data_IF_759535978955
#
_entry.id   IF_759535978955
#
_cell.length_a   1.000
_cell.length_b   1.000
_cell.length_c   1.000
_cell.angle_alpha   90.00
_cell.angle_beta   90.00
_cell.angle_gamma   90.00
#
_symmetry.space_group_name_H-M   'P 1'
#
loop_
_entity.id
_entity.type
_entity.pdbx_description
1 polymer ?
#
# COMPACT_ATOMS: atom_id res chain seq x y z
N UNK A 1 -19.29 11.60 -16.92
CA UNK A 1 -19.94 11.68 -16.04
C UNK A 1 -19.11 9.92 -15.25
N UNK A 2 -19.19 8.46 -16.18
CA UNK A 2 -18.71 7.65 -15.43
C UNK A 2 -17.27 7.55 -15.42
N UNK A 3 -16.90 8.39 -16.17
CA UNK A 3 -15.10 8.53 -15.96
C UNK A 3 -14.05 8.71 -14.58
N UNK A 4 -15.98 10.20 -14.00
CA UNK A 4 -15.33 11.00 -12.60
C UNK A 4 -15.34 9.66 -11.86
N UNK A 5 -15.81 8.99 -12.25
CA UNK A 5 -16.44 8.33 -10.45
C UNK A 5 -15.65 7.30 -10.46
N UNK A 6 -14.95 6.69 -11.41
CA UNK A 6 -14.00 5.55 -11.69
C UNK A 6 -12.78 6.23 -11.51
N UNK A 7 -12.36 7.55 -11.93
CA UNK A 7 -11.41 8.07 -10.97
C UNK A 7 -11.37 8.64 -9.30
N UNK A 8 -12.63 8.85 -8.90
CA UNK A 8 -12.83 8.51 -7.80
C UNK A 8 -12.92 7.60 -6.62
N UNK A 9 -13.13 6.27 -7.64
CA UNK A 9 -13.44 5.25 -6.45
C UNK A 9 -11.78 4.62 -6.79
N UNK A 10 -11.22 5.19 -7.34
CA UNK A 10 -9.76 4.14 -7.60
C UNK A 10 -8.99 5.05 -6.49
N UNK A 11 -9.01 6.59 -6.63
CA UNK A 11 -8.69 7.41 -5.30
C UNK A 11 -8.78 7.25 -4.01
N UNK A 12 -9.89 7.06 -4.24
CA UNK A 12 -10.37 6.58 -2.61
C UNK A 12 -9.98 5.10 -2.12
N UNK A 13 -9.70 3.75 -3.26
CA UNK A 13 -9.07 2.71 -2.91
C UNK A 13 -7.87 3.00 -2.84
N UNK A 14 -7.13 4.08 -3.55
CA UNK A 14 -5.56 4.19 -3.22
C UNK A 14 -4.89 4.80 -1.61
N UNK A 15 -6.02 6.06 -1.40
CA UNK A 15 -6.12 6.23 0.16
C UNK A 15 -5.99 5.17 1.37
N UNK A 16 -7.10 4.55 0.99
CA UNK A 16 -7.71 3.41 1.81
C UNK A 16 -6.61 1.96 1.90
N UNK A 17 -5.59 2.34 0.73
CA UNK A 17 -4.54 1.16 0.41
C UNK A 17 -3.38 2.03 1.35
N UNK A 18 -3.31 3.31 1.36
CA UNK A 18 -1.43 3.85 1.43
C UNK A 18 -1.53 3.99 3.08
N UNK A 19 -3.04 4.14 3.58
CA UNK A 19 -3.23 4.13 4.71
C UNK A 19 -2.91 3.32 5.72
N UNK A 20 -3.75 2.10 5.00
CA UNK A 20 -3.20 0.52 5.61
C UNK A 20 -1.57 0.25 5.57
N UNK A 21 -1.20 0.64 4.64
CA UNK A 21 0.51 0.35 4.10
C UNK A 21 1.26 0.94 5.13
N UNK A 22 1.06 2.28 5.82
CA UNK A 22 1.59 3.26 6.99
C UNK A 22 0.82 2.91 7.97
N UNK A 23 -0.11 2.37 8.13
CA UNK A 23 -0.81 2.09 9.72
C UNK A 23 0.62 0.44 10.00
N UNK A 24 0.50 -0.76 9.18
CA UNK A 24 1.54 -1.63 9.24
C UNK A 24 2.78 -1.46 9.60
N UNK A 25 3.09 -0.48 8.41
CA UNK A 25 4.74 -0.36 8.81
C UNK A 25 5.39 0.33 9.96
N UNK A 26 4.47 1.57 10.14
CA UNK A 26 4.37 2.26 11.82
C UNK A 26 4.28 1.44 13.09
N UNK A 27 3.16 -0.25 13.19
CA UNK A 27 3.29 -0.56 14.05
C UNK A 27 4.94 -1.99 13.79
N UNK A 28 4.78 -2.14 12.73
CA UNK A 28 6.16 -3.05 12.55
C UNK A 28 7.70 -2.21 12.87
N UNK A 29 7.74 -0.97 12.77
CA UNK A 29 8.78 -0.12 12.79
C UNK A 29 9.05 -0.05 14.05
N UNK A 30 7.95 0.56 15.38
CA UNK A 30 7.98 0.62 16.56
C UNK A 30 7.80 0.12 17.54
N UNK A 31 6.75 -1.13 17.19
CA UNK A 31 6.38 -1.94 18.29
C UNK A 31 7.11 -2.96 18.04
N UNK A 32 7.99 -2.72 19.53
CA UNK A 32 9.50 -3.68 20.10
C UNK A 32 9.09 -5.11 19.84
N UNK A 33 7.68 -5.70 20.31
CA UNK A 33 7.49 -6.93 20.75
C UNK A 33 6.05 -6.93 20.99
N UNK A 34 5.64 -8.63 21.13
CA UNK A 34 3.95 -8.49 20.79
C UNK A 34 3.53 -8.32 22.23
N UNK A 35 4.27 -8.31 23.54
CA UNK A 35 3.64 -7.65 24.48
C UNK A 35 3.72 -6.34 25.02
N UNK A 36 3.58 -5.67 23.67
CA UNK A 36 3.85 -4.04 24.12
C UNK A 36 2.25 -3.68 23.79
N UNK A 37 1.59 -4.77 23.40
CA UNK A 37 0.45 -4.22 22.78
C UNK A 37 -0.91 -5.42 23.44
N UNK A 38 -2.33 -4.69 23.53
CA UNK A 38 -3.04 -5.79 23.97
C UNK A 38 -2.71 -7.38 22.88
N UNK A 39 -3.20 -7.83 23.25
CA UNK A 39 -4.52 -9.46 22.33
C UNK A 39 -5.27 -8.93 21.75
N UNK A 40 -6.15 -8.02 22.13
CA UNK A 40 -7.29 -7.19 21.28
C UNK A 40 -6.67 -6.54 20.22
N UNK A 41 -5.45 -5.67 20.23
CA UNK A 41 -5.57 -4.76 19.30
C UNK A 41 -4.57 -5.22 17.91
N UNK A 42 -4.32 -6.42 18.35
CA UNK A 42 -3.63 -7.61 17.18
C UNK A 42 -4.34 -8.23 16.59
N UNK A 43 -5.57 -8.59 17.63
CA UNK A 43 -6.42 -9.34 16.47
C UNK A 43 -7.32 -7.69 15.41
N UNK A 44 -7.86 -6.62 15.99
CA UNK A 44 -8.04 -5.60 15.22
C UNK A 44 -7.27 -5.18 14.16
N UNK A 45 -5.53 -5.23 14.32
CA UNK A 45 -4.88 -4.61 13.51
C UNK A 45 -4.70 -5.27 11.91
N UNK A 46 -4.93 -7.52 12.75
CA UNK A 46 -4.61 -8.04 11.32
C UNK A 46 -6.09 -8.09 10.63
N UNK A 47 -7.12 -7.91 11.36
CA UNK A 47 -8.34 -8.06 10.91
C UNK A 47 -8.45 -6.48 9.81
N UNK A 48 -8.11 -5.24 9.93
CA UNK A 48 -7.95 -4.52 9.40
C UNK A 48 -7.04 -4.67 7.86
N UNK A 49 -5.85 -5.44 8.04
CA UNK A 49 -5.29 -5.16 7.82
C UNK A 49 -5.63 -6.06 5.87
N UNK A 50 -6.54 -7.41 6.69
CA UNK A 50 -6.78 -8.05 5.90
C UNK A 50 -8.32 -8.29 5.02
N UNK A 51 -8.86 -7.06 6.03
CA UNK A 51 -10.44 -7.14 5.76
C UNK A 51 -10.64 -5.76 4.91
N UNK A 52 -9.47 -4.45 5.14
CA UNK A 52 -9.90 -3.25 4.54
C UNK A 52 -8.56 -2.71 3.22
N UNK A 53 -7.16 -3.58 4.31
CA UNK A 53 -6.01 -3.28 3.04
C UNK A 53 -6.15 -4.15 2.17
N UNK A 54 -6.27 -5.44 2.25
CA UNK A 54 -6.17 -6.27 1.42
C UNK A 54 -7.31 -5.97 -0.13
N UNK A 55 -8.53 -5.99 0.20
CA UNK A 55 -9.60 -5.21 -0.62
C UNK A 55 -9.09 -4.33 -1.28
N UNK A 56 -8.55 -2.95 -0.98
CA UNK A 56 -8.20 -1.77 -1.46
C UNK A 56 -7.45 -2.00 -2.16
N UNK A 57 -6.09 -2.59 -2.09
CA UNK A 57 -5.19 -2.96 -3.18
C UNK A 57 -6.05 -3.62 -4.37
N UNK A 58 -6.86 -4.79 -4.30
CA UNK A 58 -7.51 -5.16 -5.20
C UNK A 58 -8.76 -3.91 -6.18
N UNK A 59 -9.34 -3.46 -5.49
CA UNK A 59 -9.71 -2.13 -6.40
C UNK A 59 -8.50 -0.96 -6.87
N UNK A 60 -7.58 -0.61 -6.50
CA UNK A 60 -6.47 0.06 -6.63
C UNK A 60 -6.42 -0.74 -8.25
N UNK A 61 -5.62 -1.84 -8.35
CA UNK A 61 -5.43 -2.55 -9.71
C UNK A 61 -6.25 -3.19 -10.08
N UNK A 62 -8.04 -3.38 -10.20
CA UNK A 62 -8.96 -3.27 -10.91
C UNK A 62 -9.32 -1.84 -11.54
N UNK A 63 -9.54 -0.72 -10.89
CA UNK A 63 -10.08 0.49 -11.34
C UNK A 63 -8.76 0.95 -11.80
N UNK A 64 -7.63 0.97 -11.22
CA UNK A 64 -6.66 1.66 -12.23
C UNK A 64 -5.89 1.29 -13.35
N UNK A 65 -6.33 -0.15 -13.60
CA UNK A 65 -6.00 -1.09 -14.66
C UNK A 65 -7.26 -0.53 -16.24
N UNK A 66 -8.30 -0.70 -15.26
CA UNK A 66 -9.62 -0.08 -16.53
C UNK A 66 -9.40 1.53 -16.82
N UNK A 67 -9.06 2.22 -16.26
CA UNK A 67 -8.68 3.77 -16.48
C UNK A 67 -7.44 3.26 -17.28
N UNK A 68 -6.59 2.76 -17.34
CA UNK A 68 -5.37 2.77 -17.85
C UNK A 68 -5.90 2.42 -19.90
N UNK A 69 -6.93 1.43 -20.03
CA UNK A 69 -7.41 0.40 -21.10
C UNK A 69 -8.61 1.74 -21.72
N UNK A 70 -9.31 2.08 -20.44
CA UNK A 70 -10.19 3.51 -21.14
C UNK A 70 -9.76 4.81 -21.76
N UNK A 71 -8.36 5.10 -21.09
CA UNK A 71 -7.48 6.28 -21.44
C UNK A 71 -6.48 6.23 -21.89
N UNK A 72 -6.77 5.09 -23.16
CA UNK A 72 -5.75 4.30 -24.15
C UNK A 72 -3.85 4.88 -23.86
N UNK A 73 -3.89 4.80 -22.58
CA UNK A 73 -2.47 4.41 -21.95
C UNK A 73 -1.66 4.22 -22.27
N UNK A 74 -1.89 2.60 -22.07
CA UNK A 74 -1.10 1.34 -21.97
C UNK A 74 -0.06 1.27 -23.17
N UNK A 75 -0.11 1.59 -24.42
CA UNK A 75 0.95 1.34 -25.53
C UNK A 75 1.85 2.07 -25.40
N UNK A 76 1.85 4.25 -24.92
CA UNK A 76 2.81 5.10 -25.12
C UNK A 76 2.87 5.62 -24.25
N UNK A 77 2.50 5.58 -22.69
CA UNK A 77 3.02 6.10 -21.46
C UNK A 77 4.01 5.72 -21.00
N UNK A 78 5.16 6.68 -20.72
CA UNK A 78 6.18 5.64 -20.09
C UNK A 78 5.64 6.02 -18.34
N UNK A 79 5.17 7.64 -18.29
CA UNK A 79 4.60 7.65 -17.13
C UNK A 79 3.91 6.43 -16.06
N UNK A 80 2.91 6.13 -16.83
CA UNK A 80 2.41 5.09 -16.79
C UNK A 80 2.95 3.57 -16.00
N UNK A 81 3.50 3.47 -16.70
CA UNK A 81 4.67 2.18 -16.89
C UNK A 81 5.46 2.15 -15.13
N UNK A 82 5.96 3.44 -15.26
CA UNK A 82 7.07 3.92 -14.10
C UNK A 82 6.27 3.94 -12.72
N UNK A 83 4.62 4.51 -13.00
CA UNK A 83 3.64 4.10 -11.83
C UNK A 83 3.30 2.61 -11.44
N UNK A 84 2.87 2.28 -12.42
CA UNK A 84 2.73 0.56 -12.12
C UNK A 84 4.14 -0.03 -11.65
N UNK A 85 5.28 0.30 -11.76
CA UNK A 85 6.53 -0.49 -11.18
C UNK A 85 6.38 0.07 -9.56
N UNK A 86 6.09 1.53 -9.33
CA UNK A 86 5.79 1.75 -7.64
C UNK A 86 4.98 1.04 -7.30
N UNK A 87 3.16 0.89 -7.87
CA UNK A 87 2.26 0.70 -7.32
C UNK A 87 2.37 -0.93 -7.02
N UNK A 88 3.26 -2.19 -7.79
CA UNK A 88 3.62 -3.22 -7.86
C UNK A 88 5.12 -3.28 -6.38
N UNK A 89 5.96 -2.55 -6.41
CA UNK A 89 6.46 -2.56 -5.34
C UNK A 89 5.73 -2.68 -3.79
N UNK A 90 4.35 -1.47 -4.01
CA UNK A 90 3.78 -1.35 -2.67
C UNK A 90 2.84 -2.23 -2.57
N UNK A 91 2.88 -3.40 -3.38
CA UNK A 91 1.89 -4.49 -3.41
C UNK A 91 3.00 -6.12 -2.58
N UNK A 92 3.85 -5.82 -3.25
CA UNK A 92 4.79 -6.70 -2.80
C UNK A 92 5.06 -6.24 -1.53
N UNK A 93 5.16 -5.01 -0.67
CA UNK A 93 5.44 -4.53 0.33
C UNK A 93 4.36 -4.81 1.33
N UNK A 94 3.07 -5.13 0.77
CA UNK A 94 1.90 -4.99 1.56
C UNK A 94 1.73 -6.74 1.60
N UNK A 95 2.24 -7.30 1.31
CA UNK A 95 2.34 -8.79 1.26
C UNK A 95 3.27 -9.35 2.33
N UNK A 96 4.67 -8.69 2.29
CA UNK A 96 5.13 -9.01 3.30
C UNK A 96 5.01 -7.97 4.58
N UNK A 97 4.50 -7.12 4.70
CA UNK A 97 4.14 -6.53 5.96
C UNK A 97 3.10 -7.51 7.11
N UNK A 98 2.34 -8.08 5.87
CA UNK A 98 0.99 -9.37 6.22
C UNK A 98 1.60 -10.43 7.36
N UNK A 99 2.91 -11.09 6.66
CA UNK A 99 3.61 -12.27 6.95
C UNK A 99 4.19 -11.09 8.62
N UNK A 100 5.12 -10.42 8.17
CA UNK A 100 5.56 -9.80 9.74
C UNK A 100 4.84 -9.32 10.68
N UNK A 101 3.30 -8.57 10.52
CA UNK A 101 2.39 -8.38 11.30
C UNK A 101 1.93 -9.81 12.29
N UNK A 102 1.78 -10.91 11.72
CA UNK A 102 1.71 -12.32 11.97
C UNK A 102 2.43 -12.86 13.17
N UNK A 103 3.87 -12.70 12.38
CA UNK A 103 4.87 -13.18 13.32
C UNK A 103 5.12 -12.12 14.55
N UNK A 104 5.20 -10.95 14.23
CA UNK A 104 5.37 -10.07 15.87
C UNK A 104 4.17 -10.23 16.91
N UNK A 105 2.85 -10.50 15.95
CA UNK A 105 1.80 -10.74 17.42
C UNK A 105 1.91 -12.12 17.58
N UNK A 106 2.62 -13.26 17.24
CA UNK A 106 2.83 -14.21 17.52
C UNK A 106 3.79 -14.34 18.65
N UNK A 107 4.86 -13.30 19.10
CA UNK A 107 6.15 -13.30 19.84
C UNK A 107 7.01 -13.99 19.09
N UNK A 108 7.47 -14.41 17.77
CA UNK A 108 8.10 -14.79 17.06
C UNK A 108 9.11 -13.81 16.70
N UNK A 109 9.90 -13.50 17.06
CA UNK A 109 11.06 -12.21 17.45
C UNK A 109 11.36 -11.46 15.81
N UNK A 110 11.57 -10.11 15.54
CA UNK A 110 11.93 -9.81 14.77
C UNK A 110 13.03 -8.98 14.72
N UNK A 111 14.10 -9.91 14.14
CA UNK A 111 15.09 -8.73 13.95
C UNK A 111 14.86 -7.30 13.43
N UNK A 112 14.94 -6.36 14.32
CA UNK A 112 15.31 -4.63 13.44
C UNK A 112 15.97 -4.75 12.33
N UNK A 113 15.35 -4.87 11.63
CA UNK A 113 16.28 -4.73 10.17
C UNK A 113 16.35 -3.11 9.59
N UNK A 114 17.48 -1.94 9.53
CA UNK A 114 17.55 -0.78 9.48
C UNK A 114 16.80 -0.74 8.26
N UNK A 115 16.49 -1.42 7.43
CA UNK A 115 15.20 -1.37 6.17
C UNK A 115 13.88 -1.41 7.19
N UNK A 116 13.64 -1.99 8.03
CA UNK A 116 12.38 -1.90 8.30
C UNK A 116 11.91 -0.28 9.42
N UNK A 117 12.72 0.12 9.59
CA UNK A 117 13.05 1.25 10.46
C UNK A 117 12.62 2.72 9.53
N UNK A 118 12.83 2.34 8.18
CA UNK A 118 12.78 3.80 6.70
C UNK A 118 11.43 3.27 6.25
N UNK A 119 10.51 1.97 6.49
CA UNK A 119 9.79 1.44 5.88
C UNK A 119 8.82 2.54 5.32
N UNK A 120 8.29 3.06 6.57
CA UNK A 120 7.33 4.46 6.47
C UNK A 120 7.65 5.44 5.33
N UNK A 121 8.92 5.62 5.42
CA UNK A 121 9.25 7.17 4.55
C UNK A 121 9.40 6.28 3.41
N UNK A 122 10.06 5.24 3.31
CA UNK A 122 9.86 4.59 1.87
C UNK A 122 8.37 4.41 1.21
N UNK A 123 7.51 4.25 2.17
CA UNK A 123 5.87 4.35 1.50
C UNK A 123 5.33 5.51 1.27
N UNK A 124 6.15 6.83 1.60
CA UNK A 124 5.48 8.20 1.37
C UNK A 124 6.21 8.75 0.17
N UNK A 125 7.31 7.97 -0.17
CA UNK A 125 8.49 8.68 -0.80
C UNK A 125 7.82 7.69 -2.22
N UNK A 126 7.63 6.43 -1.89
CA UNK A 126 6.61 6.23 -3.24
C UNK A 126 5.29 6.60 -3.82
N UNK A 127 4.48 6.83 -2.87
CA UNK A 127 3.18 7.89 -2.75
C UNK A 127 3.38 9.31 -3.56
N UNK A 128 4.80 9.74 -2.69
CA UNK A 128 5.37 11.35 -3.87
C UNK A 128 5.56 10.55 -4.96
N UNK A 129 6.25 9.93 -5.60
CA UNK A 129 6.63 9.68 -7.07
C UNK A 129 5.57 8.96 -7.60
N UNK A 130 4.77 8.60 -7.30
CA UNK A 130 3.41 8.13 -7.86
C UNK A 130 2.28 9.24 -8.13
N UNK A 131 2.54 10.43 -7.55
CA UNK A 131 0.87 11.67 -7.40
C UNK A 131 2.21 12.47 -8.53
N UNK A 132 3.50 12.56 -8.49
CA UNK A 132 4.48 13.16 -9.61
C UNK A 132 3.63 12.21 -10.96
N UNK A 133 3.88 11.25 -11.07
CA UNK A 133 3.81 10.43 -12.28
C UNK A 133 2.65 11.21 -13.07
N UNK A 134 1.74 10.61 -12.03
CA UNK A 134 0.11 10.88 -12.22
C UNK A 134 -0.36 12.34 -13.06
N UNK A 135 0.24 13.24 -12.24
CA UNK A 135 -0.12 14.53 -12.42
C UNK A 135 0.57 15.03 -13.77
N UNK A 136 2.20 14.88 -13.07
CA UNK A 136 2.74 15.87 -14.14
C UNK A 136 2.70 14.65 -15.48
N UNK A 137 2.52 13.48 -15.77
CA UNK A 137 2.65 12.90 -16.83
C UNK A 137 3.65 13.41 -17.94
N UNK A 138 4.87 13.04 -17.27
CA UNK A 138 6.14 14.02 -18.24
C UNK A 138 6.86 13.06 -19.24
N UNK A 139 6.34 11.79 -19.62
CA UNK A 139 6.84 11.04 -20.85
C UNK A 139 5.73 9.58 -21.15
#
# INVERSE_FOLDING_TARGET
MPYLWLESLHAAAAVTFVAGLLAAALLLAFVPSADALSPAFWRAARAWHRWVTGPAILLVWGLGLTLAVKGGWLPSAGWLWAKLALVTALSGLHGAQAGALRRLAAGEGRRRTALGRFMPALIVLAVVGILVLVIGKPF
#
